data_IF_597086260967
#
_entry.id   IF_597086260967
#
_cell.length_a   1.000
_cell.length_b   1.000
_cell.length_c   1.000
_cell.angle_alpha   90.00
_cell.angle_beta   90.00
_cell.angle_gamma   90.00
#
_symmetry.space_group_name_H-M   'P 1'
#
loop_
_entity.id
_entity.type
_entity.pdbx_description
1 polymer ?
#
# COMPACT_ATOMS: atom_id res chain seq x y z
N UNK A 1 27.83 30.66 38.44
CA UNK A 1 27.58 29.18 38.32
C UNK A 1 26.07 28.90 39.05
N UNK A 2 25.29 28.34 37.88
CA UNK A 2 23.89 27.92 38.46
C UNK A 2 23.86 26.87 37.74
N UNK A 3 23.80 25.69 38.80
CA UNK A 3 23.57 23.94 38.71
C UNK A 3 22.03 24.04 38.62
N UNK A 4 21.60 23.47 37.63
CA UNK A 4 19.83 22.85 37.75
C UNK A 4 20.06 21.63 38.44
N UNK A 5 19.46 21.42 39.01
CA UNK A 5 19.02 19.94 39.33
C UNK A 5 18.04 19.54 38.87
N UNK A 6 17.87 18.31 37.98
CA UNK A 6 16.75 17.50 37.12
C UNK A 6 15.88 16.68 38.00
N UNK A 7 15.11 16.42 38.12
CA UNK A 7 14.37 15.47 39.04
C UNK A 7 14.35 14.72 38.35
N UNK A 8 14.45 13.49 38.52
CA UNK A 8 14.03 11.92 38.00
C UNK A 8 13.12 11.25 38.74
N UNK A 9 11.57 11.58 37.54
CA UNK A 9 10.50 11.30 38.00
C UNK A 9 10.43 9.65 37.21
N UNK A 10 10.20 8.48 38.50
CA UNK A 10 10.50 7.32 38.22
C UNK A 10 9.08 6.95 38.21
N UNK A 11 8.54 6.84 36.56
CA UNK A 11 7.04 6.25 36.19
C UNK A 11 7.15 4.91 36.54
N UNK A 12 6.35 4.01 37.11
CA UNK A 12 6.36 2.95 37.15
C UNK A 12 5.36 1.92 36.79
N UNK A 13 4.99 1.24 35.44
CA UNK A 13 4.47 0.71 34.88
C UNK A 13 3.89 -0.43 35.70
N UNK A 14 2.69 -0.67 35.60
CA UNK A 14 2.19 -1.97 36.40
C UNK A 14 1.32 -2.57 35.01
N UNK A 15 1.94 -3.62 34.86
CA UNK A 15 1.20 -4.46 33.37
C UNK A 15 0.22 -5.22 34.15
N UNK A 16 -1.09 -4.42 33.70
CA UNK A 16 -2.27 -5.78 34.20
C UNK A 16 -2.76 -6.23 32.77
N UNK A 17 -2.13 -7.58 33.04
CA UNK A 17 -2.53 -8.62 31.56
C UNK A 17 -4.06 -8.97 32.38
N UNK A 18 -4.72 -8.45 30.92
CA UNK A 18 -6.17 -8.79 30.68
C UNK A 18 -6.15 -9.93 30.38
N UNK A 19 -6.39 -11.16 30.63
CA UNK A 19 -7.08 -12.24 29.98
C UNK A 19 -8.43 -12.25 29.40
N UNK A 20 -8.52 -12.41 28.21
CA UNK A 20 -9.55 -12.65 27.50
C UNK A 20 -9.91 -13.86 27.45
N UNK A 21 -10.79 -14.46 27.90
CA UNK A 21 -11.69 -16.19 27.81
C UNK A 21 -11.51 -16.14 25.82
N UNK A 22 -11.18 -17.17 25.19
CA UNK A 22 -11.57 -18.02 24.13
C UNK A 22 -12.91 -18.63 24.33
N UNK A 23 -13.91 -17.62 23.38
CA UNK A 23 -14.83 -18.45 23.24
C UNK A 23 -14.84 -19.36 22.24
N UNK A 24 -14.92 -21.13 22.29
CA UNK A 24 -14.94 -21.96 22.01
C UNK A 24 -16.29 -21.86 21.39
N UNK A 25 -16.73 -21.69 19.95
CA UNK A 25 -17.56 -21.84 18.95
C UNK A 25 -17.88 -23.59 18.91
N UNK A 26 -18.23 -24.55 18.93
CA UNK A 26 -18.28 -25.68 19.34
C UNK A 26 -18.94 -25.78 17.43
N UNK A 27 -18.67 -26.53 16.47
CA UNK A 27 -19.37 -26.65 15.22
C UNK A 27 -21.06 -27.46 15.68
N UNK A 28 -21.77 -27.42 14.81
CA UNK A 28 -23.19 -27.74 15.43
C UNK A 28 -23.16 -29.30 14.99
N UNK A 29 -24.17 -29.81 15.08
CA UNK A 29 -24.15 -31.59 15.16
C UNK A 29 -24.64 -31.74 13.63
N UNK A 30 -24.04 -32.88 13.04
CA UNK A 30 -24.38 -32.90 11.38
C UNK A 30 -25.54 -34.44 12.42
N UNK A 31 -26.61 -33.93 12.16
CA UNK A 31 -28.03 -34.88 11.92
C UNK A 31 -28.38 -35.51 10.47
N UNK A 32 -28.34 -36.61 10.91
CA UNK A 32 -28.33 -37.98 9.81
C UNK A 32 -29.25 -38.03 8.85
N UNK A 33 -29.35 -38.04 7.87
CA UNK A 33 -29.62 -38.76 7.01
C UNK A 33 -31.65 -39.16 6.52
N UNK A 34 -31.82 -38.39 5.77
CA UNK A 34 -32.71 -39.14 5.09
C UNK A 34 -32.87 -39.56 3.56
N UNK A 35 -32.93 -40.56 3.41
CA UNK A 35 -32.82 -41.61 1.99
C UNK A 35 -34.41 -40.91 1.25
N UNK A 36 -34.24 -40.49 0.61
CA UNK A 36 -35.34 -39.40 -0.37
C UNK A 36 -35.06 -39.99 -2.17
N UNK A 37 -35.50 -41.12 -2.37
CA UNK A 37 -35.33 -41.39 -3.93
C UNK A 37 -35.82 -40.74 -4.80
N UNK A 38 -35.20 -40.18 -5.85
CA UNK A 38 -36.09 -40.56 -7.35
C UNK A 38 -36.42 -38.80 -7.91
N UNK A 39 -35.69 -38.28 -8.33
CA UNK A 39 -36.07 -37.25 -9.72
C UNK A 39 -34.96 -36.98 -10.93
N UNK A 40 -34.98 -38.38 -11.54
CA UNK A 40 -34.10 -37.75 -13.21
C UNK A 40 -34.87 -36.41 -13.58
N UNK A 41 -34.27 -34.97 -12.98
CA UNK A 41 -34.13 -33.59 -13.91
C UNK A 41 -32.91 -33.20 -14.49
N UNK A 42 -32.65 -33.66 -15.91
CA UNK A 42 -31.88 -32.05 -16.56
C UNK A 42 -30.71 -31.57 -15.64
N UNK A 43 -29.23 -31.99 -16.28
CA UNK A 43 -28.23 -31.71 -15.87
C UNK A 43 -28.12 -30.28 -17.09
N UNK A 44 -28.30 -29.10 -16.00
CA UNK A 44 -27.66 -27.58 -16.92
C UNK A 44 -27.07 -27.50 -16.26
N UNK A 45 -25.68 -27.98 -17.38
CA UNK A 45 -24.53 -27.70 -16.96
C UNK A 45 -24.14 -25.71 -17.73
N UNK A 46 -24.84 -25.11 -16.66
CA UNK A 46 -24.29 -24.19 -16.78
C UNK A 46 -22.86 -24.05 -16.60
N UNK A 47 -21.85 -23.73 -17.70
CA UNK A 47 -20.29 -23.57 -17.12
C UNK A 47 -20.28 -22.33 -15.84
N UNK A 48 -19.87 -23.21 -14.54
CA UNK A 48 -19.08 -22.32 -13.57
C UNK A 48 -17.72 -21.48 -14.15
N UNK A 49 -18.60 -19.94 -14.49
CA UNK A 49 -17.43 -19.34 -14.75
C UNK A 49 -16.96 -18.72 -13.54
N UNK A 50 -15.67 -19.55 -13.10
CA UNK A 50 -14.92 -19.04 -12.59
C UNK A 50 -14.83 -17.43 -12.82
N UNK A 51 -14.91 -16.62 -11.62
CA UNK A 51 -14.92 -15.21 -11.83
C UNK A 51 -13.58 -15.07 -11.08
N UNK A 52 -12.69 -14.54 -11.87
CA UNK A 52 -10.98 -14.39 -11.26
C UNK A 52 -11.22 -14.11 -9.68
N UNK A 53 -10.55 -14.57 -9.60
CA UNK A 53 -10.04 -13.91 -7.64
C UNK A 53 -10.05 -12.22 -7.74
N UNK A 54 -10.74 -11.57 -6.40
CA UNK A 54 -10.62 -10.32 -6.60
C UNK A 54 -9.10 -9.86 -6.61
N UNK A 55 -8.81 -8.76 -7.51
CA UNK A 55 -7.22 -8.24 -7.56
C UNK A 55 -7.48 -7.88 -5.74
N UNK A 56 -6.46 -8.44 -5.24
CA UNK A 56 -6.01 -7.69 -3.88
C UNK A 56 -5.62 -6.21 -4.29
N UNK A 57 -5.37 -4.97 -4.12
CA UNK A 57 -4.93 -4.10 -4.15
C UNK A 57 -5.29 -2.79 -4.79
N UNK A 58 -4.46 -1.75 -5.33
CA UNK A 58 -4.73 -0.80 -5.99
C UNK A 58 -4.79 -0.95 -7.59
N UNK A 59 -5.54 -0.66 -8.79
CA UNK A 59 -4.82 -0.78 -9.88
C UNK A 59 -4.04 0.44 -10.45
N UNK A 60 -3.58 -0.13 -11.59
CA UNK A 60 -2.54 0.95 -12.50
C UNK A 60 -3.58 2.30 -12.65
N UNK A 61 -2.77 3.08 -12.82
CA UNK A 61 -3.54 4.40 -13.86
C UNK A 61 -3.26 4.16 -15.39
N UNK A 62 -3.80 4.66 -16.51
CA UNK A 62 -3.15 4.76 -17.88
C UNK A 62 -2.47 5.72 -18.10
N UNK A 63 -2.48 7.02 -17.20
CA UNK A 63 -1.93 8.09 -18.05
C UNK A 63 -0.80 7.84 -17.06
N UNK A 64 0.17 7.96 -17.40
CA UNK A 64 1.80 7.47 -16.44
C UNK A 64 2.63 9.14 -17.00
N UNK A 65 3.07 9.75 -16.31
CA UNK A 65 4.21 10.73 -16.88
C UNK A 65 5.42 9.99 -17.30
N UNK A 66 6.02 9.69 -16.67
CA UNK A 66 7.05 8.46 -16.64
C UNK A 66 6.64 7.59 -17.34
N UNK A 67 7.44 6.54 -18.15
CA UNK A 67 6.45 5.57 -18.92
C UNK A 67 6.63 4.41 -17.81
N UNK A 68 7.65 4.39 -16.79
CA UNK A 68 8.23 3.42 -16.03
C UNK A 68 7.78 3.60 -14.74
N UNK A 69 7.29 4.45 -14.55
CA UNK A 69 6.90 4.52 -13.04
C UNK A 69 5.25 4.30 -13.02
N UNK A 70 5.07 3.48 -12.18
CA UNK A 70 3.60 2.85 -12.04
C UNK A 70 2.98 3.35 -11.01
N UNK A 71 1.74 4.04 -11.29
CA UNK A 71 0.67 4.65 -10.45
C UNK A 71 -0.36 4.38 -10.51
N UNK A 72 -1.15 4.14 -9.52
CA UNK A 72 -2.23 4.05 -8.61
C UNK A 72 -3.63 4.65 -9.79
N UNK A 73 -4.58 4.26 -9.83
CA UNK A 73 -6.06 4.62 -10.08
C UNK A 73 -6.17 5.92 -9.10
N UNK A 74 -6.98 6.81 -9.83
CA UNK A 74 -7.57 7.88 -8.51
C UNK A 74 -6.60 8.98 -7.88
N UNK A 75 -5.59 8.94 -8.74
CA UNK A 75 -4.61 10.10 -8.01
C UNK A 75 -5.06 11.39 -8.96
N UNK A 76 -5.14 12.36 -8.04
CA UNK A 76 -5.44 13.98 -8.71
C UNK A 76 -4.42 14.19 -8.42
N UNK A 77 -3.20 14.77 -9.50
CA UNK A 77 -2.14 15.70 -9.79
C UNK A 77 -2.50 17.52 -8.52
N UNK A 78 -1.36 17.86 -8.02
CA UNK A 78 -0.87 18.70 -7.97
C UNK A 78 -0.40 19.32 -9.66
N UNK A 79 -0.74 19.84 -9.53
CA UNK A 79 -0.21 20.64 -11.32
C UNK A 79 0.80 21.88 -10.94
N UNK A 80 1.06 22.66 -10.15
CA UNK A 80 1.58 23.85 -9.03
C UNK A 80 2.73 23.16 -9.05
N UNK A 81 2.74 21.98 -8.47
CA UNK A 81 4.06 21.22 -7.55
C UNK A 81 4.64 20.17 -8.23
N UNK A 82 4.04 19.92 -9.14
CA UNK A 82 4.79 18.54 -10.81
C UNK A 82 4.92 19.36 -11.81
N UNK A 83 6.88 18.96 -11.58
CA UNK A 83 7.71 19.13 -12.68
C UNK A 83 8.32 17.66 -13.09
N UNK A 84 8.74 17.96 -14.58
CA UNK A 84 9.16 16.35 -15.34
C UNK A 84 10.05 17.05 -16.03
N UNK A 85 11.40 16.60 -16.65
CA UNK A 85 12.02 16.96 -17.45
C UNK A 85 12.38 15.93 -17.69
N UNK A 86 12.40 15.42 -19.15
CA UNK A 86 13.01 14.25 -20.01
C UNK A 86 13.81 14.47 -21.39
N UNK A 87 14.50 13.87 -21.62
CA UNK A 87 15.21 13.76 -23.17
C UNK A 87 16.13 12.28 -23.13
N UNK A 88 17.00 12.36 -23.81
CA UNK A 88 16.91 10.98 -24.26
C UNK A 88 17.94 10.09 -23.38
N UNK A 89 19.05 11.25 -22.32
CA UNK A 89 19.82 10.63 -21.24
C UNK A 89 19.44 11.25 -19.96
N UNK A 90 18.23 12.05 -19.83
CA UNK A 90 18.11 12.41 -18.33
C UNK A 90 16.89 12.51 -18.63
N UNK A 91 16.26 12.13 -17.61
CA UNK A 91 14.73 11.95 -16.84
C UNK A 91 15.14 12.39 -15.09
N UNK A 92 14.04 13.29 -15.09
CA UNK A 92 14.58 13.98 -13.57
C UNK A 92 12.82 14.87 -13.28
N UNK A 93 12.33 14.50 -12.15
CA UNK A 93 10.97 15.23 -11.54
C UNK A 93 10.97 15.22 -10.87
N UNK A 94 10.16 15.86 -10.23
CA UNK A 94 8.57 16.16 -8.64
C UNK A 94 7.28 15.62 -9.07
N UNK A 95 6.37 14.45 -9.16
CA UNK A 95 5.69 14.61 -9.37
C UNK A 95 4.61 14.41 -7.97
N UNK A 96 3.81 14.81 -7.40
CA UNK A 96 2.94 15.81 -6.43
C UNK A 96 1.07 15.19 -6.83
N UNK A 97 0.76 14.35 -5.84
CA UNK A 97 -0.46 13.90 -5.93
C UNK A 97 -1.31 13.83 -4.32
N UNK A 98 -2.69 13.74 -4.83
CA UNK A 98 -3.37 13.87 -3.87
C UNK A 98 -4.21 12.29 -3.78
N UNK A 99 -4.42 11.53 -2.41
CA UNK A 99 -5.24 10.22 -3.02
C UNK A 99 -5.65 9.98 -1.84
N UNK A 100 -7.29 9.17 -1.57
CA UNK A 100 -8.11 9.03 -0.69
C UNK A 100 -7.69 7.36 -0.14
N UNK A 101 -6.79 6.78 -0.96
CA UNK A 101 -6.36 5.45 -0.63
C UNK A 101 -5.43 5.71 1.21
N UNK A 102 -5.26 4.69 1.94
CA UNK A 102 -4.21 4.35 2.92
C UNK A 102 -2.94 4.66 2.23
N UNK A 103 -2.01 4.88 3.61
CA UNK A 103 -0.20 5.05 3.94
C UNK A 103 -0.36 3.27 3.10
N UNK A 104 -0.27 2.46 3.94
CA UNK A 104 -0.37 1.38 4.07
C UNK A 104 -0.47 0.69 2.52
N UNK A 105 -1.79 1.18 1.65
CA UNK A 105 -2.27 0.79 0.54
C UNK A 105 -1.45 1.17 -0.77
N UNK A 106 -0.73 2.78 -0.99
CA UNK A 106 -0.25 3.29 -1.74
C UNK A 106 1.25 2.32 -1.38
N UNK A 107 1.98 2.43 -0.11
CA UNK A 107 3.25 1.38 -0.33
C UNK A 107 3.20 0.43 -0.58
N UNK A 108 2.31 -0.49 -0.45
CA UNK A 108 2.20 -1.94 -0.94
C UNK A 108 2.06 -1.51 -2.16
N UNK A 109 1.29 -1.07 -3.20
CA UNK A 109 0.88 -0.74 -4.50
C UNK A 109 2.42 -0.39 -4.93
N UNK A 110 3.05 0.38 -4.68
CA UNK A 110 4.63 0.71 -5.28
C UNK A 110 5.35 -0.59 -5.01
N UNK A 111 5.28 -1.28 -4.08
CA UNK A 111 6.35 -2.64 -3.73
C UNK A 111 6.15 -3.81 -4.33
N UNK A 112 4.58 -3.70 -4.97
CA UNK A 112 4.51 -4.61 -5.69
C UNK A 112 4.80 -4.46 -7.06
N UNK A 113 4.39 -3.08 -7.70
CA UNK A 113 3.94 -3.06 -9.14
C UNK A 113 5.82 -2.15 -9.46
N UNK A 114 6.36 -1.77 -8.91
CA UNK A 114 7.88 -1.36 -9.06
C UNK A 114 9.09 -2.22 -10.09
N UNK A 115 8.87 -3.53 -9.23
CA UNK A 115 9.75 -4.50 -9.83
C UNK A 115 9.41 -4.85 -11.02
N UNK A 116 8.18 -4.86 -11.56
CA UNK A 116 7.56 -5.22 -12.85
C UNK A 116 7.88 -4.51 -13.75
N UNK A 117 8.09 -3.23 -13.38
CA UNK A 117 9.31 -1.90 -14.26
C UNK A 117 10.49 -2.03 -13.91
N UNK A 118 11.09 -3.14 -13.71
CA UNK A 118 12.63 -3.14 -13.14
C UNK A 118 13.14 -2.51 -12.49
N UNK A 119 12.73 -1.48 -11.51
CA UNK A 119 12.87 -1.15 -10.09
C UNK A 119 13.23 -1.88 -9.08
N UNK A 120 14.50 -1.59 -8.71
CA UNK A 120 14.54 -2.71 -7.55
C UNK A 120 15.06 -1.58 -5.92
N UNK A 121 13.55 -2.34 -5.05
CA UNK A 121 13.36 -1.73 -3.42
C UNK A 121 14.83 -1.60 -2.74
N UNK A 122 15.38 -0.67 -2.41
CA UNK A 122 16.27 -0.28 -1.81
C UNK A 122 15.90 0.25 -0.37
N UNK A 123 15.10 0.80 -0.10
CA UNK A 123 14.74 0.78 1.43
C UNK A 123 13.65 1.60 1.48
N UNK A 124 12.66 1.13 2.80
CA UNK A 124 12.08 1.25 3.53
C UNK A 124 12.11 1.76 4.55
N UNK A 125 11.22 3.25 4.96
CA UNK A 125 11.13 3.91 6.69
C UNK A 125 9.31 4.33 6.36
N UNK A 126 9.26 3.93 7.70
CA UNK A 126 7.72 4.05 8.14
C UNK A 126 7.52 4.15 9.65
N UNK A 127 7.16 5.95 9.57
CA UNK A 127 6.81 6.36 10.89
C UNK A 127 5.37 6.69 10.74
N UNK A 128 4.66 8.06 10.72
CA UNK A 128 3.42 9.02 10.56
C UNK A 128 2.91 8.84 8.81
N UNK A 129 3.74 8.14 8.29
CA UNK A 129 3.69 7.99 6.88
C UNK A 129 5.05 7.02 6.08
N UNK A 130 4.86 6.88 4.62
CA UNK A 130 6.05 5.92 4.52
C UNK A 130 7.05 6.66 3.31
N UNK A 131 8.16 6.11 3.02
CA UNK A 131 9.09 6.47 2.53
C UNK A 131 9.60 5.30 1.47
N UNK A 132 9.55 5.06 0.60
CA UNK A 132 10.48 3.92 -0.12
C UNK A 132 11.17 4.74 -1.04
N UNK A 133 12.79 4.18 -1.12
CA UNK A 133 13.43 4.09 -2.34
C UNK A 133 13.39 3.05 -2.93
N UNK A 134 13.78 3.09 -4.39
CA UNK A 134 13.88 2.30 -5.87
C UNK A 134 15.11 3.12 -6.75
N UNK A 135 16.15 1.93 -6.78
CA UNK A 135 16.89 2.19 -7.87
C UNK A 135 16.47 1.41 -9.10
N UNK A 136 17.69 1.86 -10.04
CA UNK A 136 17.29 0.84 -11.34
C UNK A 136 18.56 1.81 -11.91
N UNK A 137 19.27 1.28 -13.16
CA UNK A 137 20.90 1.82 -13.46
C UNK A 137 20.47 2.96 -14.29
N UNK A 138 21.50 3.99 -13.65
CA UNK A 138 21.29 5.65 -13.68
C UNK A 138 20.09 6.02 -13.02
N UNK A 139 18.88 5.94 -12.34
CA UNK A 139 18.07 6.40 -11.87
C UNK A 139 17.82 6.14 -10.43
N UNK A 140 17.40 6.78 -9.91
CA UNK A 140 16.89 6.65 -8.53
C UNK A 140 15.68 7.42 -7.88
N UNK A 141 14.93 6.45 -7.78
CA UNK A 141 13.40 7.03 -7.67
C UNK A 141 12.74 6.96 -6.14
N UNK A 142 12.52 8.04 -5.46
CA UNK A 142 12.64 8.39 -3.46
C UNK A 142 10.33 8.58 -3.59
N UNK A 143 9.85 8.06 -2.75
CA UNK A 143 8.40 7.78 -2.89
C UNK A 143 8.01 8.09 -1.40
N UNK A 144 7.52 9.21 -1.31
CA UNK A 144 6.68 9.53 0.12
C UNK A 144 5.55 9.86 0.32
N UNK A 145 5.21 9.01 1.50
CA UNK A 145 3.46 8.94 1.07
C UNK A 145 3.35 9.90 2.43
N UNK A 146 2.69 10.44 2.63
CA UNK A 146 2.24 11.30 3.98
C UNK A 146 0.54 11.79 4.43
N UNK A 147 0.58 11.22 5.64
CA UNK A 147 -0.78 11.44 5.99
C UNK A 147 -1.40 12.63 6.25
N UNK A 148 -2.13 13.65 5.15
CA UNK A 148 -2.48 14.91 6.04
C UNK A 148 -4.06 15.20 7.07
N UNK A 149 -4.20 13.68 6.70
CA UNK A 149 -5.70 13.94 8.20
C UNK A 149 -6.79 13.46 7.04
N UNK A 150 -7.76 13.25 7.88
CA UNK A 150 -9.31 12.83 7.39
C UNK A 150 -9.61 13.71 6.42
N UNK A 151 -9.70 14.53 6.32
CA UNK A 151 -10.45 15.85 5.79
C UNK A 151 -9.61 16.20 4.59
N UNK A 152 -8.40 15.90 4.38
CA UNK A 152 -7.51 15.97 3.77
C UNK A 152 -6.60 14.78 2.64
N UNK A 153 -7.02 14.07 3.14
CA UNK A 153 -6.64 12.26 2.98
C UNK A 153 -4.90 12.42 2.79
N UNK A 154 -4.39 11.93 1.84
CA UNK A 154 -2.67 11.63 1.96
C UNK A 154 -1.92 12.69 0.48
N UNK A 155 -0.81 12.57 1.24
CA UNK A 155 -0.04 13.56 -0.51
C UNK A 155 0.90 12.03 -0.74
N UNK A 156 1.23 11.99 -1.99
CA UNK A 156 2.56 11.04 -2.38
C UNK A 156 3.05 12.31 -3.20
N UNK A 157 4.51 12.13 -2.88
CA UNK A 157 5.15 12.74 -3.47
C UNK A 157 6.05 11.82 -4.03
N UNK A 158 6.69 11.85 -5.21
CA UNK A 158 7.50 10.98 -6.34
C UNK A 158 8.52 12.05 -6.98
N UNK A 159 9.67 11.21 -6.44
CA UNK A 159 10.92 12.22 -7.26
C UNK A 159 11.87 11.27 -7.41
N UNK A 160 12.45 11.55 -8.97
CA UNK A 160 13.13 10.72 -10.00
C UNK A 160 14.49 11.73 -9.99
N UNK A 161 15.38 11.37 -9.80
CA UNK A 161 17.01 11.94 -9.91
C UNK A 161 18.33 10.96 -10.75
N UNK A 162 18.77 11.51 -10.98
CA UNK A 162 19.78 10.57 -11.43
C UNK A 162 20.55 9.83 -10.78
N UNK A 163 21.30 8.61 -10.86
CA UNK A 163 22.06 8.22 -9.82
C UNK A 163 23.37 8.43 -10.04
N UNK A 164 24.11 8.84 -9.10
CA UNK A 164 25.47 9.63 -9.21
C UNK A 164 26.50 8.51 -8.67
N UNK A 165 26.97 7.56 -9.18
CA UNK A 165 27.71 7.23 -8.35
C UNK A 165 29.01 7.81 -7.81
#
# INVERSE_FOLDING_TARGET
MVRYAVPVLLVTMTMACNSLPMRQSSPPPIDDLDSGSGNAGAMNDDPIVDAPPPEPGLRLAVDQRFSDIPLPLNLKTDADRTYVFENRTLQIGRMVYSSRETVNDLAQFFIRECPAADWQLDSITQASGAELVFNKPGKRLAISIRDLGVSRGRELVINMTPETD
#
